data_IF_040686707297
#
_entry.id   IF_040686707297
#
_cell.length_a   1.000
_cell.length_b   1.000
_cell.length_c   1.000
_cell.angle_alpha   90.00
_cell.angle_beta   90.00
_cell.angle_gamma   90.00
#
_symmetry.space_group_name_H-M   'P 1'
#
loop_
_entity.id
_entity.type
_entity.pdbx_description
1 polymer ?
#
# COMPACT_ATOMS: atom_id res chain seq x y z
N UNK A 1 6.07 -1.36 -19.28
CA UNK A 1 6.33 -1.54 -18.25
C UNK A 1 6.00 -2.19 -17.22
N UNK A 2 6.01 -2.65 -16.42
CA UNK A 2 5.28 -3.06 -15.00
C UNK A 2 4.96 -1.81 -14.63
N UNK A 3 3.30 -1.40 -13.93
CA UNK A 3 2.65 -0.36 -13.34
C UNK A 3 2.86 -0.75 -11.95
N UNK A 4 3.36 0.34 -11.47
CA UNK A 4 3.69 0.27 -9.71
C UNK A 4 2.35 0.46 -9.00
N UNK A 5 2.61 -0.59 -7.98
CA UNK A 5 2.04 -0.97 -7.09
C UNK A 5 2.11 -0.19 -5.87
N UNK A 6 0.96 0.11 -5.17
CA UNK A 6 0.72 0.88 -4.05
C UNK A 6 -0.16 0.34 -2.79
N UNK A 7 0.98 0.99 -1.85
CA UNK A 7 0.72 0.63 -0.71
C UNK A 7 0.13 1.67 0.41
N UNK A 8 -0.71 1.61 1.35
CA UNK A 8 -1.10 2.79 2.57
C UNK A 8 -0.66 2.15 3.72
N UNK A 9 0.71 3.11 3.70
CA UNK A 9 1.33 2.87 5.23
C UNK A 9 0.98 4.06 6.67
N UNK A 10 0.95 3.91 7.71
CA UNK A 10 1.20 4.91 9.04
C UNK A 10 2.72 5.39 8.59
N UNK A 11 2.96 6.63 8.98
CA UNK A 11 4.20 7.06 9.36
C UNK A 11 5.33 6.31 9.89
N UNK A 12 4.52 5.99 11.18
CA UNK A 12 5.18 5.35 12.28
C UNK A 12 5.67 4.09 11.47
N UNK A 13 5.15 3.28 11.31
CA UNK A 13 5.15 1.96 10.22
C UNK A 13 6.18 1.89 9.52
N UNK A 14 6.53 2.56 8.86
CA UNK A 14 7.34 3.52 7.37
C UNK A 14 8.74 3.77 8.18
N UNK A 15 8.60 4.36 8.99
CA UNK A 15 9.71 4.91 9.98
C UNK A 15 10.63 3.87 10.67
N UNK A 16 9.83 3.18 11.28
CA UNK A 16 10.33 1.85 11.52
C UNK A 16 10.94 0.57 10.76
N UNK A 17 10.01 0.51 9.21
CA UNK A 17 10.64 -0.39 8.37
C UNK A 17 11.86 0.34 7.93
N UNK A 18 12.11 1.33 7.30
CA UNK A 18 13.27 2.00 7.20
C UNK A 18 14.79 1.53 8.20
N UNK A 19 14.65 1.65 9.27
CA UNK A 19 15.45 0.99 10.15
C UNK A 19 15.57 -0.29 9.79
N UNK A 20 15.09 -1.32 10.02
CA UNK A 20 14.70 -2.46 9.63
C UNK A 20 15.41 -2.81 8.58
N UNK A 21 15.27 -2.44 7.50
CA UNK A 21 15.10 -2.79 6.50
C UNK A 21 14.17 -3.29 5.31
N UNK A 22 12.60 -4.00 5.89
CA UNK A 22 11.77 -4.08 5.25
C UNK A 22 10.50 -4.01 6.01
N UNK A 23 9.42 -3.73 5.56
CA UNK A 23 8.17 -3.50 6.13
C UNK A 23 6.85 -4.51 6.16
N UNK A 24 6.70 -4.67 7.23
CA UNK A 24 5.62 -6.39 7.14
C UNK A 24 3.77 -5.70 7.95
N UNK A 25 3.73 -4.11 7.97
CA UNK A 25 2.13 -4.49 8.17
C UNK A 25 1.24 -4.70 7.22
N UNK A 26 0.64 -5.66 7.01
CA UNK A 26 -0.31 -5.70 5.93
C UNK A 26 -1.21 -4.81 5.41
N UNK A 27 -1.96 -4.20 6.23
CA UNK A 27 -2.97 -2.79 6.82
C UNK A 27 -3.43 -2.53 7.90
N UNK A 28 -3.62 -1.71 7.95
CA UNK A 28 -4.09 -0.85 9.34
C UNK A 28 -4.74 -1.73 10.29
N UNK A 29 -3.56 -2.24 11.22
CA UNK A 29 -3.92 -2.91 12.36
C UNK A 29 -3.94 -4.58 12.16
N UNK A 30 -3.11 -4.62 10.88
CA UNK A 30 -2.59 -6.69 10.98
C UNK A 30 -1.72 -6.68 10.12
N UNK A 31 -0.46 -7.40 10.56
CA UNK A 31 0.57 -7.37 10.08
C UNK A 31 0.44 -8.36 8.80
N UNK A 32 2.09 -8.57 8.22
CA UNK A 32 2.48 -9.99 7.04
C UNK A 32 2.01 -11.16 7.83
N UNK A 33 2.55 -11.99 9.09
CA UNK A 33 1.73 -12.71 10.02
C UNK A 33 0.73 -13.10 10.07
N UNK A 34 -0.57 -11.98 10.28
CA UNK A 34 -1.84 -12.58 10.26
C UNK A 34 -2.45 -12.38 9.13
N UNK A 35 -2.16 -12.31 8.25
CA UNK A 35 -2.67 -12.30 6.98
C UNK A 35 -2.11 -13.17 5.87
N UNK A 36 -0.87 -13.64 5.86
CA UNK A 36 0.15 -14.19 5.17
C UNK A 36 0.33 -13.32 3.73
N UNK A 37 0.05 -12.07 3.19
CA UNK A 37 0.36 -11.27 2.33
C UNK A 37 0.17 -9.88 2.64
N UNK A 38 1.13 -8.75 1.73
CA UNK A 38 0.48 -7.60 2.41
C UNK A 38 -0.20 -6.90 0.99
N UNK A 39 -1.29 -6.25 1.96
CA UNK A 39 -2.63 -5.59 0.56
C UNK A 39 -1.61 -4.62 -0.42
N UNK A 40 -2.00 -4.20 -1.57
CA UNK A 40 -1.12 -3.48 -2.21
C UNK A 40 -2.61 -2.80 -3.17
N UNK A 41 -2.38 -2.25 -4.35
CA UNK A 41 -3.41 -1.77 -4.98
C UNK A 41 -2.81 -1.36 -6.53
N UNK A 42 -3.26 -0.75 -7.61
CA UNK A 42 -3.07 -0.24 -8.58
C UNK A 42 -3.19 0.69 -8.17
N UNK A 43 -3.31 2.32 -9.17
CA UNK A 43 -3.38 3.24 -8.98
C UNK A 43 -4.52 4.00 -8.89
N UNK A 44 -5.78 3.53 -9.74
CA UNK A 44 -7.04 3.59 -9.60
C UNK A 44 -7.72 3.07 -8.89
N UNK A 45 -7.46 2.35 -7.77
CA UNK A 45 -7.82 1.55 -6.83
C UNK A 45 -7.85 2.58 -5.63
N UNK A 46 -6.57 3.20 -5.37
CA UNK A 46 -6.15 3.55 -4.06
C UNK A 46 -6.55 5.22 -3.14
N UNK A 47 -7.78 5.47 -3.93
CA UNK A 47 -8.67 6.38 -3.47
C UNK A 47 -9.92 5.66 -3.09
N UNK A 48 -10.58 4.40 -3.56
CA UNK A 48 -11.33 4.10 -2.86
C UNK A 48 -10.91 2.98 -1.67
N UNK A 49 -9.64 2.63 -1.79
CA UNK A 49 -9.21 2.03 -0.36
C UNK A 49 -8.92 2.76 0.43
N UNK A 50 -8.38 4.02 0.56
CA UNK A 50 -8.47 5.04 1.29
C UNK A 50 -9.78 5.50 1.99
N UNK A 51 -10.45 5.87 1.04
CA UNK A 51 -11.86 6.25 1.61
C UNK A 51 -12.60 4.54 2.38
N UNK A 52 -12.22 3.56 2.25
CA UNK A 52 -13.35 3.04 3.03
C UNK A 52 -12.50 2.12 4.35
N UNK A 53 -10.90 2.14 4.24
CA UNK A 53 -9.88 1.43 5.17
C UNK A 53 -9.41 2.73 6.00
N UNK A 54 -9.20 3.77 5.82
CA UNK A 54 -8.62 4.33 6.65
C UNK A 54 -8.93 5.88 6.55
N UNK A 55 -10.33 6.31 6.36
CA UNK A 55 -11.03 7.39 6.11
C UNK A 55 -11.09 7.97 7.50
N UNK A 56 -11.52 7.26 8.59
CA UNK A 56 -11.39 7.54 10.47
C UNK A 56 -9.85 7.36 10.90
N UNK A 57 -8.77 7.61 10.17
CA UNK A 57 -7.48 7.12 10.78
C UNK A 57 -6.98 8.57 10.62
N UNK A 58 -6.57 9.34 12.16
CA UNK A 58 -5.78 10.40 12.04
C UNK A 58 -4.84 10.59 11.78
N UNK A 59 -3.72 9.59 12.35
CA UNK A 59 -2.77 9.43 11.72
C UNK A 59 -2.01 9.91 10.97
N UNK A 60 -0.78 10.42 10.21
CA UNK A 60 -0.07 10.75 8.91
C UNK A 60 0.13 9.48 8.16
N UNK A 61 -0.52 9.64 6.85
CA UNK A 61 -0.58 8.38 6.06
C UNK A 61 0.22 8.76 5.14
N UNK A 62 0.92 7.36 4.61
CA UNK A 62 2.06 7.91 3.43
C UNK A 62 1.60 6.62 2.29
N UNK A 63 1.77 6.90 0.98
CA UNK A 63 0.96 6.03 0.01
C UNK A 63 2.79 5.59 -0.39
N UNK A 64 3.13 4.40 -0.13
CA UNK A 64 4.45 3.69 -0.73
C UNK A 64 4.48 3.23 -2.01
N UNK A 65 4.86 3.84 -3.39
CA UNK A 65 5.24 3.27 -4.14
C UNK A 65 6.08 2.32 -4.56
N UNK A 66 5.68 1.20 -4.90
CA UNK A 66 6.09 0.22 -5.00
C UNK A 66 6.60 -0.21 -6.54
N UNK A 67 7.90 -0.40 -6.78
CA UNK A 67 8.05 -1.23 -8.48
C UNK A 67 8.74 -2.66 -7.99
N UNK A 68 7.57 -3.34 -8.96
CA UNK A 68 7.40 -4.97 -8.52
C UNK A 68 8.53 -5.35 -9.34
N UNK A 69 9.36 -4.97 -10.11
CA UNK A 69 10.73 -5.73 -10.69
C UNK A 69 11.85 -5.83 -9.42
N UNK A 70 11.73 -5.52 -8.11
CA UNK A 70 12.44 -5.55 -7.01
C UNK A 70 11.81 -6.31 -6.20
N UNK A 71 10.73 -7.14 -6.53
CA UNK A 71 10.05 -7.95 -5.39
C UNK A 71 11.07 -9.05 -5.85
N UNK A 72 10.75 -10.08 -4.75
CA UNK A 72 11.83 -11.31 -5.06
C UNK A 72 10.77 -12.01 -4.56
N UNK A 73 9.03 -11.59 -4.04
CA UNK A 73 8.40 -12.45 -3.78
C UNK A 73 7.06 -12.75 -4.65
N UNK A 74 6.09 -13.15 -4.54
CA UNK A 74 4.99 -13.35 -5.93
C UNK A 74 4.22 -12.45 -5.07
N UNK A 75 3.54 -12.14 -6.73
CA UNK A 75 2.47 -10.65 -6.51
C UNK A 75 1.65 -11.17 -6.92
N UNK A 76 0.47 -11.62 -6.64
CA UNK A 76 -1.32 -12.25 -7.08
C UNK A 76 -1.98 -11.13 -7.41
N UNK A 77 -2.89 -11.19 -8.46
CA UNK A 77 -3.99 -10.32 -8.58
C UNK A 77 -5.27 -11.16 -8.15
N UNK A 78 -5.62 -10.77 -6.94
CA UNK A 78 -6.71 -11.67 -6.25
C UNK A 78 -8.23 -10.85 -6.09
N UNK A 79 -8.89 -11.74 -5.84
CA UNK A 79 -10.44 -10.84 -5.18
C UNK A 79 -10.10 -10.87 -3.47
N UNK A 80 -9.99 -9.65 -2.90
CA UNK A 80 -10.05 -9.51 -1.36
C UNK A 80 -11.47 -9.95 -0.69
N UNK A 81 -12.22 -10.86 -1.33
CA UNK A 81 -13.33 -11.73 -0.51
C UNK A 81 -14.74 -11.97 -1.42
N UNK A 82 -15.47 -12.60 -0.65
CA UNK A 82 -16.82 -13.24 -1.89
C UNK A 82 -17.71 -11.78 -2.44
N UNK A 83 -17.83 -12.16 -3.78
CA UNK A 83 -18.55 -10.91 -4.34
C UNK A 83 -17.86 -9.79 -4.99
N UNK A 84 -16.68 -10.04 -4.66
CA UNK A 84 -15.71 -8.30 -5.66
C UNK A 84 -14.99 -9.42 -6.24
N UNK A 85 -15.95 -8.63 -7.41
CA UNK A 85 -14.79 -8.94 -8.85
C UNK A 85 -13.83 -8.24 -9.04
N UNK A 86 -13.36 -6.76 -8.47
CA UNK A 86 -12.41 -6.12 -8.80
C UNK A 86 -10.98 -7.16 -7.99
N UNK A 87 -9.73 -7.37 -8.99
CA UNK A 87 -8.67 -7.65 -7.97
C UNK A 87 -7.86 -6.91 -7.39
N UNK A 88 -7.45 -7.00 -6.58
CA UNK A 88 -5.83 -6.47 -5.65
C UNK A 88 -4.61 -7.19 -5.87
N UNK A 89 -3.70 -6.55 -6.18
CA UNK A 89 -2.48 -6.88 -6.04
C UNK A 89 -1.85 -7.17 -4.57
N UNK A 90 -1.65 -8.85 -4.42
CA UNK A 90 -1.56 -9.00 -2.70
C UNK A 90 -0.01 -9.27 -3.05
N UNK A 91 0.78 -9.20 -2.16
CA UNK A 91 2.31 -9.37 -2.19
C UNK A 91 2.66 -10.35 -0.96
N UNK A 92 2.87 -11.48 -1.30
CA UNK A 92 3.52 -12.83 -0.57
C UNK A 92 4.80 -12.79 -0.14
N UNK A 93 5.10 -11.78 0.75
CA UNK A 93 6.19 -11.67 1.37
C UNK A 93 6.26 -10.07 2.00
N UNK A 94 7.65 -9.88 2.99
CA UNK A 94 8.01 -8.68 3.10
C UNK A 94 8.26 -7.87 2.41
N UNK A 95 7.77 -6.77 2.57
CA UNK A 95 8.15 -5.33 1.09
C UNK A 95 9.84 -5.02 1.28
N UNK A 96 10.80 -5.65 0.56
CA UNK A 96 11.82 -4.67 1.30
C UNK A 96 11.78 -2.98 0.70
N UNK A 97 12.24 -1.88 1.13
CA UNK A 97 12.48 -1.06 1.57
C UNK A 97 12.95 -0.43 -0.11
N UNK A 98 13.86 -1.21 -0.46
CA UNK A 98 14.53 -0.88 -1.81
C UNK A 98 13.47 -1.47 -2.57
N UNK A 99 12.48 -2.38 -2.92
CA UNK A 99 11.49 -2.23 -3.72
C UNK A 99 10.10 -0.48 -3.77
N UNK A 100 10.27 0.34 -2.79
CA UNK A 100 10.01 1.44 -2.31
C UNK A 100 10.51 2.16 -3.34
N UNK A 101 10.25 3.25 -4.66
CA UNK A 101 10.62 3.83 -5.55
C UNK A 101 10.52 5.70 -4.73
N UNK A 102 8.84 5.55 -4.09
CA UNK A 102 8.51 7.04 -4.08
C UNK A 102 7.96 6.62 -3.02
N UNK A 103 7.80 7.90 -1.99
CA UNK A 103 6.62 8.11 -0.92
C UNK A 103 6.17 9.18 -0.71
N UNK A 104 5.16 9.00 -1.07
CA UNK A 104 4.00 10.38 -0.79
C UNK A 104 3.16 10.59 0.40
N UNK A 105 3.64 11.93 1.01
CA UNK A 105 2.47 12.00 2.04
C UNK A 105 1.09 11.82 1.45
N UNK A 106 0.43 11.42 2.21
CA UNK A 106 -1.40 12.03 1.71
C UNK A 106 -1.69 12.64 2.64
N UNK A 107 -2.65 13.63 2.28
CA UNK A 107 -3.20 15.15 2.30
C UNK A 107 -4.57 14.65 2.98
N UNK A 108 -5.10 15.36 4.11
CA UNK A 108 -6.24 15.56 4.63
C UNK A 108 -7.03 16.60 3.74
N UNK A 109 -8.30 16.73 3.28
CA UNK A 109 -9.15 17.62 2.48
C UNK A 109 -10.36 17.22 2.68
N UNK A 110 -10.76 17.94 3.05
CA UNK A 110 -12.71 17.80 3.03
C UNK A 110 -12.62 16.43 3.84
N UNK A 111 -12.03 16.49 5.36
CA UNK A 111 -12.55 15.33 6.07
C UNK A 111 -11.55 14.00 5.93
N UNK A 112 -11.74 13.74 4.37
CA UNK A 112 -10.81 12.24 3.28
C UNK A 112 -9.58 12.40 3.61
N UNK A 113 -8.91 11.71 3.08
CA UNK A 113 -7.83 11.52 2.23
C UNK A 113 -8.00 11.45 0.86
N UNK A 114 -6.59 12.52 0.76
CA UNK A 114 -6.54 12.52 -0.84
C UNK A 114 -4.95 12.44 -1.54
N UNK A 115 -5.17 11.58 -2.77
CA UNK A 115 -4.30 11.50 -3.36
C UNK A 115 -4.45 12.46 -4.84
N UNK A 116 -3.34 12.87 -4.92
CA UNK A 116 -3.42 13.54 -6.13
C UNK A 116 -3.25 12.61 -7.65
N UNK A 117 -2.93 11.24 -7.82
CA UNK A 117 -2.30 10.40 -8.61
C UNK A 117 -0.98 10.48 -8.63
N UNK A 118 -0.27 9.41 -10.22
CA UNK A 118 0.55 9.63 -10.36
C UNK A 118 1.04 11.08 -10.99
N UNK A 119 1.94 11.74 -11.03
CA UNK A 119 2.26 13.45 -11.82
C UNK A 119 2.40 12.42 -13.01
N UNK A 120 1.96 13.18 -14.64
CA UNK A 120 2.67 12.67 -14.85
C UNK A 120 4.05 13.01 -15.59
N UNK A 121 4.94 11.80 -16.35
CA UNK A 121 5.69 11.72 -16.28
C UNK A 121 6.30 12.56 -17.45
#
# INVERSE_FOLDING_TARGET
>A
MPHHLYHCATATDWAEATTVGEYRVSTRGRSLEDEGFLHASYASQVQGVLDRFYADLEDPLLLLVIDPARLDVEVIAESPGPGVNELFPHIYGPLPVAAVVDVVPLERRDGGWHWAGPRPR
#
